data_IF_072678442023
#
_entry.id   IF_072678442023
#
_cell.length_a   1.000
_cell.length_b   1.000
_cell.length_c   1.000
_cell.angle_alpha   90.00
_cell.angle_beta   90.00
_cell.angle_gamma   90.00
#
_symmetry.space_group_name_H-M   'P 1'
#
loop_
_entity.id
_entity.type
_entity.pdbx_description
1 polymer ?
#
# COMPACT_ATOMS: atom_id res chain seq x y z
N UNK A 1 -10.44 -9.06 21.00
CA UNK A 1 -11.37 -10.05 21.91
C UNK A 1 -10.61 -10.68 23.02
N UNK A 2 -9.34 -11.58 22.75
CA UNK A 2 -8.62 -12.27 23.99
C UNK A 2 -8.01 -10.63 24.54
N UNK A 3 -7.20 -9.58 23.87
CA UNK A 3 -6.40 -9.04 25.28
C UNK A 3 -6.92 -7.99 25.80
N UNK A 4 -8.57 -7.62 25.33
CA UNK A 4 -9.39 -7.29 26.15
C UNK A 4 -9.78 -8.21 27.15
N UNK A 5 -10.13 -9.26 27.80
CA UNK A 5 -10.47 -10.23 28.61
C UNK A 5 -8.80 -10.67 29.31
N UNK A 6 -7.55 -10.19 28.84
CA UNK A 6 -6.63 -10.57 29.76
C UNK A 6 -6.06 -9.01 30.11
N UNK A 7 -6.07 -7.80 29.57
CA UNK A 7 -5.92 -6.98 30.46
C UNK A 7 -6.88 -6.57 31.77
N UNK A 8 -8.21 -7.04 31.87
CA UNK A 8 -8.93 -7.33 33.12
C UNK A 8 -8.40 -8.31 34.00
N UNK A 9 -7.71 -8.99 33.51
CA UNK A 9 -7.29 -10.25 34.47
C UNK A 9 -5.69 -9.83 35.37
N UNK A 10 -5.08 -9.12 34.53
CA UNK A 10 -3.74 -8.24 34.96
C UNK A 10 -4.15 -6.75 35.85
N UNK A 11 -5.52 -6.42 36.47
CA UNK A 11 -6.37 -5.29 36.55
C UNK A 11 -6.54 -5.14 38.19
N UNK A 12 -6.29 -6.12 38.75
CA UNK A 12 -6.10 -6.09 40.53
C UNK A 12 -4.69 -5.29 41.20
N UNK A 13 -4.80 -4.31 41.36
CA UNK A 13 -4.22 -3.53 41.81
C UNK A 13 -3.74 -1.80 41.44
N UNK A 14 -3.55 -0.76 42.58
CA UNK A 14 -3.01 0.62 42.19
C UNK A 14 -2.55 0.81 40.42
N UNK A 15 -2.19 0.10 40.24
CA UNK A 15 -1.54 0.02 38.79
C UNK A 15 -2.45 -0.11 37.67
N UNK A 16 -3.96 -0.14 38.31
CA UNK A 16 -4.96 -0.16 37.29
C UNK A 16 -5.27 0.82 36.92
N UNK A 17 -5.43 2.34 37.56
CA UNK A 17 -6.07 3.51 37.23
C UNK A 17 -4.58 3.86 36.11
N UNK A 18 -3.93 3.73 36.55
CA UNK A 18 -2.46 4.20 35.26
C UNK A 18 -2.48 3.26 33.80
N UNK A 19 -3.15 1.80 33.93
CA UNK A 19 -2.79 1.13 33.08
C UNK A 19 -4.66 0.94 32.35
N UNK A 20 -5.30 1.26 32.63
CA UNK A 20 -6.52 1.75 32.38
C UNK A 20 -6.64 3.41 31.80
N UNK A 21 -6.48 4.47 32.28
CA UNK A 21 -6.37 5.76 31.49
C UNK A 21 -5.28 5.36 30.66
N UNK A 22 -3.86 4.78 30.14
CA UNK A 22 -3.61 4.23 29.02
C UNK A 22 -3.86 3.66 28.16
N UNK A 23 -4.99 2.50 28.56
CA UNK A 23 -6.31 1.77 27.77
C UNK A 23 -7.15 2.55 26.72
N UNK A 24 -7.42 3.75 28.30
CA UNK A 24 -8.75 4.52 27.09
C UNK A 24 -7.75 5.92 25.91
N UNK A 25 -7.11 5.68 26.12
CA UNK A 25 -6.48 6.94 25.73
C UNK A 25 -5.95 6.16 24.02
N UNK A 26 -5.29 5.00 24.33
CA UNK A 26 -5.21 3.49 23.64
C UNK A 26 -6.64 3.31 22.88
N UNK A 27 -7.70 3.43 23.31
CA UNK A 27 -9.31 3.24 23.16
C UNK A 27 -9.48 3.01 21.71
N UNK A 28 -10.47 2.44 21.10
CA UNK A 28 -10.92 2.19 19.12
C UNK A 28 -11.82 3.68 19.41
N UNK A 29 -10.84 4.64 18.56
CA UNK A 29 -11.86 5.66 17.87
C UNK A 29 -11.22 6.99 19.40
N UNK A 30 -10.41 7.09 20.05
CA UNK A 30 -10.16 7.92 20.83
C UNK A 30 -9.14 8.94 19.82
N UNK A 31 -9.21 10.41 19.84
CA UNK A 31 -8.68 11.20 19.25
C UNK A 31 -7.22 11.20 19.19
N UNK A 32 -6.33 10.21 20.36
CA UNK A 32 -5.26 9.81 20.76
C UNK A 32 -4.70 9.04 19.57
N UNK A 33 -5.41 7.77 19.73
CA UNK A 33 -5.36 6.85 18.39
C UNK A 33 -4.99 7.20 17.38
N UNK A 34 -6.08 8.00 16.76
CA UNK A 34 -5.97 8.45 15.59
C UNK A 34 -5.57 9.35 15.08
N UNK A 35 -4.41 10.16 15.91
CA UNK A 35 -3.69 10.88 15.69
C UNK A 35 -1.75 9.79 15.77
N UNK A 36 -2.23 8.80 16.77
CA UNK A 36 -0.62 7.93 16.68
C UNK A 36 -0.66 7.18 16.02
N UNK A 37 -1.91 6.16 15.18
CA UNK A 37 -2.00 5.66 13.94
C UNK A 37 -1.30 6.79 12.59
N UNK A 38 -2.09 8.15 12.50
CA UNK A 38 -2.27 8.80 11.23
C UNK A 38 -0.41 8.83 11.21
N UNK A 39 0.49 9.27 12.27
CA UNK A 39 1.83 9.32 12.33
C UNK A 39 2.42 8.08 11.77
N UNK A 40 1.91 6.96 12.90
CA UNK A 40 3.21 5.76 12.28
C UNK A 40 2.99 5.20 10.73
N UNK A 41 1.74 5.64 10.29
CA UNK A 41 1.48 5.47 8.48
C UNK A 41 2.37 6.36 7.89
N UNK A 42 2.81 8.15 8.34
CA UNK A 42 3.01 8.78 7.37
C UNK A 42 4.58 7.70 7.90
N UNK A 43 5.55 7.80 9.13
CA UNK A 43 6.55 7.28 9.16
C UNK A 43 6.81 6.59 8.41
N UNK A 44 5.55 4.92 8.53
CA UNK A 44 6.06 3.50 7.72
C UNK A 44 6.31 4.04 6.04
N UNK A 45 5.46 5.09 5.39
CA UNK A 45 5.30 4.96 4.28
C UNK A 45 6.43 5.77 3.96
N UNK A 46 7.04 6.50 4.55
CA UNK A 46 8.21 7.61 3.79
C UNK A 46 9.31 6.51 4.28
N UNK A 47 9.74 5.70 5.11
CA UNK A 47 10.58 4.59 5.59
C UNK A 47 10.67 3.91 4.90
N UNK A 48 9.38 2.66 4.21
CA UNK A 48 9.11 2.13 3.25
C UNK A 48 9.77 2.62 1.73
N UNK A 49 9.13 3.36 1.13
CA UNK A 49 9.97 3.96 0.34
C UNK A 49 11.16 4.40 0.42
N UNK A 50 12.08 4.68 1.13
CA UNK A 50 13.45 5.15 1.09
C UNK A 50 14.30 3.95 0.99
N UNK A 51 14.12 2.64 1.45
CA UNK A 51 14.47 1.61 1.63
C UNK A 51 14.37 0.71 0.77
N UNK A 52 12.94 0.96 0.08
CA UNK A 52 12.67 -0.11 -1.07
C UNK A 52 13.68 0.46 -2.75
N UNK A 53 13.40 1.95 -2.74
CA UNK A 53 13.60 2.60 -3.90
C UNK A 53 15.05 3.13 -4.15
N UNK A 54 15.99 2.72 -4.58
CA UNK A 54 17.14 3.45 -4.30
C UNK A 54 16.99 3.93 -5.85
N UNK A 55 17.17 5.20 -5.76
CA UNK A 55 17.62 6.47 -6.90
C UNK A 55 18.49 6.30 -7.89
N UNK A 56 19.53 5.82 -6.96
CA UNK A 56 21.05 5.86 -7.58
C UNK A 56 21.02 4.88 -8.48
N UNK A 57 20.73 3.46 -8.32
CA UNK A 57 20.42 2.48 -8.64
C UNK A 57 19.59 2.67 -10.58
N UNK A 58 18.57 3.11 -9.76
CA UNK A 58 17.41 3.11 -10.97
C UNK A 58 18.17 4.20 -12.23
N UNK A 59 18.58 5.35 -11.91
CA UNK A 59 19.30 6.29 -12.77
C UNK A 59 20.67 5.77 -13.34
N UNK A 60 21.30 5.02 -12.84
CA UNK A 60 22.60 4.10 -13.47
C UNK A 60 21.77 2.80 -14.61
N UNK A 61 20.83 2.13 -14.73
CA UNK A 61 20.57 0.93 -14.90
C UNK A 61 19.40 1.80 -16.02
N UNK A 62 18.61 2.68 -16.10
CA UNK A 62 18.47 3.60 -17.09
C UNK A 62 19.76 4.17 -17.93
N UNK A 63 20.47 4.37 -17.59
CA UNK A 63 21.58 4.94 -18.26
C UNK A 63 22.41 4.11 -19.05
N UNK A 64 22.59 2.77 -18.50
CA UNK A 64 22.79 1.73 -18.78
C UNK A 64 22.42 0.74 -20.04
N UNK A 65 20.72 0.65 -19.92
CA UNK A 65 19.89 0.35 -20.98
C UNK A 65 19.75 1.56 -21.92
N UNK A 66 20.25 2.33 -21.92
CA UNK A 66 20.11 3.67 -23.10
C UNK A 66 18.97 4.15 -23.00
N UNK A 67 18.44 3.99 -22.03
CA UNK A 67 17.02 4.96 -21.85
C UNK A 67 17.83 6.06 -21.25
N UNK A 68 16.55 7.18 -21.30
CA UNK A 68 16.87 8.99 -20.80
C UNK A 68 15.44 9.31 -20.64
N UNK A 69 15.36 10.35 -19.25
CA UNK A 69 14.16 10.84 -19.29
C UNK A 69 14.16 12.10 -19.85
N UNK A 70 13.52 12.22 -20.93
CA UNK A 70 13.25 13.78 -22.19
C UNK A 70 13.24 14.99 -20.47
N UNK A 71 14.22 16.08 -21.10
CA UNK A 71 14.67 17.26 -20.49
C UNK A 71 15.50 16.97 -19.24
N UNK A 72 15.94 15.59 -18.73
CA UNK A 72 17.01 15.71 -17.50
C UNK A 72 17.82 15.05 -18.37
N UNK A 73 19.20 15.66 -17.70
CA UNK A 73 20.20 14.47 -18.41
C UNK A 73 20.82 13.56 -17.33
N UNK A 74 21.10 12.75 -18.04
CA UNK A 74 21.02 11.25 -17.78
C UNK A 74 22.99 11.54 -16.55
N UNK A 75 22.10 10.75 -15.30
CA UNK A 75 23.00 10.57 -14.62
C UNK A 75 22.81 11.05 -13.55
N UNK A 76 23.52 12.25 -12.54
CA UNK A 76 22.92 12.92 -11.08
C UNK A 76 21.79 13.57 -11.31
N UNK A 77 21.07 14.39 -12.37
CA UNK A 77 20.36 15.57 -12.53
C UNK A 77 18.98 13.99 -12.81
N UNK A 78 18.99 12.86 -13.25
CA UNK A 78 18.00 11.79 -13.33
C UNK A 78 17.51 11.64 -11.98
N UNK A 79 18.51 11.31 -11.13
CA UNK A 79 19.04 10.69 -9.75
C UNK A 79 17.82 12.01 -8.91
N UNK A 80 17.94 13.22 -9.31
CA UNK A 80 17.84 13.78 -8.22
C UNK A 80 16.30 14.43 -8.43
N UNK A 81 16.01 14.29 -9.86
CA UNK A 81 14.61 14.35 -10.60
C UNK A 81 13.46 13.34 -9.54
N UNK A 82 13.88 12.16 -9.72
CA UNK A 82 13.76 10.75 -9.10
C UNK A 82 13.52 10.81 -8.30
N UNK A 83 14.30 11.18 -7.20
CA UNK A 83 13.84 11.50 -5.84
C UNK A 83 12.96 12.73 -5.27
N UNK A 84 12.98 14.05 -6.05
CA UNK A 84 12.03 14.98 -5.78
C UNK A 84 10.52 14.44 -6.12
N UNK A 85 10.39 13.47 -7.45
CA UNK A 85 9.30 13.01 -7.76
C UNK A 85 8.45 11.97 -6.76
N UNK A 86 9.45 11.28 -6.55
CA UNK A 86 8.94 9.69 -5.02
C UNK A 86 8.89 10.52 -4.04
N UNK A 87 9.60 11.71 -3.63
CA UNK A 87 9.18 12.25 -2.52
C UNK A 87 7.77 12.89 -2.47
N UNK A 88 7.44 13.56 -3.42
CA UNK A 88 6.07 14.00 -3.88
C UNK A 88 4.82 13.46 -3.98
N UNK A 89 4.70 12.23 -4.60
CA UNK A 89 4.18 11.02 -4.81
C UNK A 89 3.81 10.58 -3.36
N UNK A 90 4.93 10.45 -2.43
CA UNK A 90 5.10 9.75 -1.18
C UNK A 90 4.29 10.27 -0.21
N UNK A 91 4.47 11.58 -0.57
CA UNK A 91 3.81 12.45 0.97
C UNK A 91 2.20 12.47 0.25
N UNK A 92 1.80 12.46 -1.08
CA UNK A 92 0.17 12.47 -1.55
C UNK A 92 -0.48 11.05 -1.35
N UNK A 93 0.64 9.94 -1.40
CA UNK A 93 -0.04 8.31 -1.01
C UNK A 93 -0.11 7.95 0.25
N UNK A 94 1.13 8.77 1.11
CA UNK A 94 0.79 8.81 2.70
C UNK A 94 -0.18 9.08 3.61
N UNK A 95 -0.57 10.40 2.52
CA UNK A 95 -1.89 11.55 2.83
C UNK A 95 -2.94 10.48 2.69
N UNK A 96 -3.08 9.71 1.36
CA UNK A 96 -4.30 9.01 0.89
C UNK A 96 -4.42 7.80 2.07
N UNK A 97 -3.02 7.21 2.46
CA UNK A 97 -3.37 6.19 3.57
C UNK A 97 -4.12 6.50 4.78
N UNK A 98 -3.50 7.77 5.05
CA UNK A 98 -4.11 8.23 6.82
C UNK A 98 -5.44 7.69 6.22
N UNK A 99 -6.25 8.59 5.18
CA UNK A 99 -7.97 9.32 5.21
C UNK A 99 -8.40 7.94 5.15
N UNK A 100 -7.88 6.75 4.23
CA UNK A 100 -8.66 5.41 4.23
C UNK A 100 -8.54 4.70 5.47
N UNK A 101 -7.44 4.97 6.75
CA UNK A 101 -6.98 4.23 7.78
C UNK A 101 -8.08 5.23 8.64
N UNK A 102 -8.83 6.34 8.49
CA UNK A 102 -9.44 7.27 9.74
C UNK A 102 -10.90 7.01 9.50
N UNK A 103 -11.73 6.88 8.56
CA UNK A 103 -12.57 6.65 7.51
C UNK A 103 -13.45 5.75 8.28
N UNK A 104 -13.07 4.26 8.68
CA UNK A 104 -13.97 3.07 9.22
C UNK A 104 -13.93 3.87 10.56
N UNK A 105 -12.74 4.17 11.41
CA UNK A 105 -13.00 4.39 12.49
C UNK A 105 -13.71 5.23 13.10
N UNK A 106 -13.93 6.44 12.34
CA UNK A 106 -14.73 8.07 12.15
C UNK A 106 -15.99 7.43 11.65
N UNK A 107 -16.46 6.32 10.93
CA UNK A 107 -18.17 5.83 10.76
C UNK A 107 -18.46 4.80 11.71
N UNK A 108 -17.59 4.06 12.40
CA UNK A 108 -18.06 3.24 13.73
C UNK A 108 -18.42 3.56 14.69
N UNK A 109 -17.85 5.06 14.60
CA UNK A 109 -18.30 5.79 15.80
C UNK A 109 -19.45 6.46 15.94
N UNK A 110 -20.21 6.84 14.70
CA UNK A 110 -20.75 7.95 14.85
C UNK A 110 -21.98 6.77 14.46
N UNK A 111 -22.23 5.63 13.53
CA UNK A 111 -23.26 5.00 13.18
C UNK A 111 -23.49 3.91 13.74
N UNK A 112 -22.74 3.51 15.58
CA UNK A 112 -23.32 2.15 16.16
C UNK A 112 -23.86 0.94 15.75
N UNK A 113 -22.91 0.79 14.75
CA UNK A 113 -23.26 -0.23 14.37
C UNK A 113 -23.17 -1.84 14.84
N UNK A 114 -23.72 -2.43 14.57
CA UNK A 114 -24.03 -3.81 15.36
C UNK A 114 -22.73 -4.76 15.02
N UNK A 115 -21.92 -5.15 16.03
CA UNK A 115 -20.79 -5.50 16.30
C UNK A 115 -20.45 -6.66 15.16
N UNK A 116 -21.44 -7.18 15.03
CA UNK A 116 -21.55 -8.56 13.36
C UNK A 116 -21.25 -7.92 12.28
N UNK A 117 -21.99 -6.90 11.97
CA UNK A 117 -21.74 -6.10 11.25
C UNK A 117 -20.39 -5.63 10.61
N UNK A 118 -20.26 -5.04 11.79
CA UNK A 118 -18.83 -4.23 12.16
C UNK A 118 -17.59 -5.47 11.90
N UNK A 119 -18.00 -6.56 12.28
CA UNK A 119 -16.93 -7.18 12.32
C UNK A 119 -16.34 -7.75 10.65
N UNK A 120 -18.08 -8.14 10.05
CA UNK A 120 -18.06 -8.65 8.34
C UNK A 120 -17.27 -7.42 7.58
N UNK A 121 -17.82 -6.36 8.19
CA UNK A 121 -17.04 -5.41 7.17
C UNK A 121 -16.14 -4.76 7.60
N UNK A 122 -15.14 -5.64 8.28
CA UNK A 122 -14.31 -5.15 8.84
C UNK A 122 -12.76 -5.38 8.40
N UNK A 123 -12.10 -4.72 8.86
CA UNK A 123 -10.58 -4.68 7.95
C UNK A 123 -10.19 -5.59 7.27
N UNK A 124 -10.34 -6.75 8.40
CA UNK A 124 -9.55 -8.43 7.67
C UNK A 124 -10.24 -8.84 6.69
N UNK A 125 -11.47 -9.32 6.66
CA UNK A 125 -12.54 -9.67 5.63
C UNK A 125 -12.34 -8.37 4.19
N UNK A 126 -12.62 -7.48 4.29
CA UNK A 126 -12.13 -6.26 3.24
C UNK A 126 -10.98 -6.53 2.22
N UNK A 127 -9.77 -6.51 3.37
CA UNK A 127 -8.66 -6.98 2.54
C UNK A 127 -8.42 -8.02 2.27
N UNK A 128 -8.95 -9.24 2.78
CA UNK A 128 -9.13 -10.33 1.78
C UNK A 128 -9.80 -10.30 1.13
N UNK A 129 -11.08 -9.67 0.78
CA UNK A 129 -11.71 -9.04 -0.60
C UNK A 129 -10.92 -8.82 -1.92
N UNK A 130 -10.52 -7.45 -1.31
CA UNK A 130 -9.66 -6.85 -2.27
C UNK A 130 -8.59 -7.66 -3.06
N UNK A 131 -7.92 -7.97 -1.88
CA UNK A 131 -6.49 -9.44 -2.52
C UNK A 131 -6.57 -10.26 -3.38
N UNK A 132 -7.78 -11.26 -3.06
CA UNK A 132 -8.30 -12.04 -3.85
C UNK A 132 -8.58 -11.50 -5.24
N UNK A 133 -9.96 -10.26 -5.35
CA UNK A 133 -10.21 -9.13 -6.62
C UNK A 133 -9.26 -9.47 -7.31
N UNK A 134 -8.11 -8.55 -7.00
CA UNK A 134 -6.52 -8.52 -7.64
C UNK A 134 -5.93 -8.79 -8.23
N UNK A 135 -5.51 -10.50 -7.30
CA UNK A 135 -4.72 -11.85 -7.66
C UNK A 135 -5.43 -11.70 -8.92
N UNK A 136 -7.32 -12.37 -8.84
CA UNK A 136 -8.30 -12.44 -9.92
C UNK A 136 -8.29 -12.09 -11.28
N UNK A 137 -7.99 -10.32 -11.02
CA UNK A 137 -7.70 -9.50 -12.17
C UNK A 137 -6.49 -9.50 -12.83
N UNK A 138 -5.39 -9.75 -11.92
CA UNK A 138 -4.15 -9.93 -13.09
C UNK A 138 -4.10 -11.68 -13.69
N UNK A 139 -4.42 -12.76 -13.06
CA UNK A 139 -4.40 -13.89 -13.47
C UNK A 139 -5.55 -13.29 -14.95
N UNK A 140 -6.45 -12.83 -15.23
CA UNK A 140 -7.38 -12.69 -16.31
C UNK A 140 -6.46 -11.79 -17.27
N UNK A 141 -5.98 -10.84 -16.98
CA UNK A 141 -4.97 -10.11 -17.80
C UNK A 141 -3.66 -10.98 -18.00
N UNK A 142 -3.46 -11.56 -17.92
CA UNK A 142 -2.17 -12.46 -17.91
C UNK A 142 -2.79 -14.05 -19.31
N UNK A 143 -4.16 -13.93 -19.31
CA UNK A 143 -4.34 -14.84 -20.10
C UNK A 143 -4.75 -14.01 -21.06
N UNK A 144 -5.82 -13.23 -21.10
CA UNK A 144 -5.82 -12.23 -22.08
C UNK A 144 -4.64 -11.69 -23.05
N UNK A 145 -3.53 -11.81 -22.17
CA UNK A 145 -2.39 -11.01 -23.11
C UNK A 145 -1.53 -12.15 -23.71
N UNK A 146 -1.36 -13.45 -23.22
CA UNK A 146 -1.58 -14.74 -23.83
C UNK A 146 -2.06 -14.80 -25.69
N UNK A 147 -3.70 -14.72 -25.03
CA UNK A 147 -4.32 -14.51 -26.45
C UNK A 147 -4.37 -13.85 -27.38
N UNK A 148 -3.71 -12.93 -27.33
CA UNK A 148 -3.52 -11.47 -28.10
C UNK A 148 -2.00 -11.97 -28.35
N UNK A 149 -0.66 -12.94 -27.85
CA UNK A 149 0.52 -12.81 -28.59
C UNK A 149 0.17 -13.80 -29.86
N UNK A 150 -0.76 -14.51 -29.94
CA UNK A 150 -0.76 -15.75 -31.42
C UNK A 150 -1.51 -15.00 -31.97
N UNK A 151 -2.32 -14.20 -32.33
CA UNK A 151 -2.20 -13.18 -33.34
C UNK A 151 -1.32 -12.73 -34.14
N UNK A 152 -0.03 -12.30 -33.66
CA UNK A 152 0.81 -11.47 -34.44
C UNK A 152 1.96 -12.54 -35.08
N UNK A 153 2.22 -13.68 -34.17
CA UNK A 153 2.92 -14.40 -34.79
C UNK A 153 2.59 -15.62 -36.13
N UNK A 154 1.56 -15.75 -36.62
CA UNK A 154 0.87 -16.68 -37.26
C UNK A 154 0.62 -15.68 -38.73
N UNK A 155 0.96 -14.63 -39.14
CA UNK A 155 0.98 -13.92 -40.15
C UNK A 155 1.66 -13.81 -40.98
N UNK A 156 3.02 -13.81 -40.48
CA UNK A 156 3.93 -13.81 -41.39
C UNK A 156 4.31 -15.19 -42.84
N UNK A 157 3.84 -14.44 -43.70
CA UNK A 157 4.34 -15.44 -45.28
C UNK A 157 4.94 -15.76 -44.99
N UNK A 158 5.33 -17.16 -45.51
CA UNK A 158 6.26 -18.08 -46.00
C UNK A 158 6.96 -17.05 -46.90
N UNK A 159 8.18 -16.77 -47.17
CA UNK A 159 8.71 -16.45 -47.76
C UNK A 159 9.66 -17.28 -48.65
N UNK A 160 9.34 -17.74 -49.96
CA UNK A 160 9.55 -18.82 -50.91
C UNK A 160 10.81 -18.45 -51.15
N UNK A 161 11.66 -19.03 -50.51
CA UNK A 161 12.98 -18.72 -51.73
C UNK A 161 13.07 -19.35 -52.93
N UNK A 162 13.24 -18.86 -54.19
CA UNK A 162 13.73 -19.03 -55.58
C UNK A 162 15.11 -19.35 -55.57
N UNK A 163 15.40 -20.79 -55.84
CA UNK A 163 16.97 -20.99 -56.42
C UNK A 163 16.72 -20.77 -57.75
N UNK A 164 17.80 -20.26 -58.01
CA UNK A 164 18.73 -19.33 -59.52
C UNK A 164 20.26 -19.60 -59.45
#
# INVERSE_FOLDING_TARGET
QIFGTVGRWLGEGNASEFFVGLGDALAYGSFWNLAMQSLMILFFSYFWVATQFNETQIADDLKKAGGYIPGVRPGNATRDFLHHAMSRLTLAGAVFLVVIAVIPTVLGINLEIDFAVAQFFGGTSLLIMVGVMLDTMRQMESHLAQHHYDGFLKGGKKVRGRAG
#
